data_IF_602807418621
#
_entry.id   IF_602807418621
#
_cell.length_a   1.000
_cell.length_b   1.000
_cell.length_c   1.000
_cell.angle_alpha   90.00
_cell.angle_beta   90.00
_cell.angle_gamma   90.00
#
_symmetry.space_group_name_H-M   'P 1'
#
loop_
_entity.id
_entity.type
_entity.pdbx_description
1 polymer ?
#
# COMPACT_ATOMS: atom_id res chain seq x y z
N UNK A 1 9.46 -8.02 -12.88
CA UNK A 1 10.41 -6.94 -11.73
C UNK A 1 10.86 -5.83 -12.26
N UNK A 2 11.03 -5.68 -13.60
CA UNK A 2 11.77 -4.01 -14.26
C UNK A 2 10.23 -3.27 -14.45
N UNK A 3 8.93 -4.02 -15.08
CA UNK A 3 8.04 -3.38 -15.64
C UNK A 3 6.89 -2.76 -14.22
N UNK A 4 7.19 -3.30 -13.12
CA UNK A 4 6.25 -3.24 -12.17
C UNK A 4 6.84 -1.72 -11.23
N UNK A 5 8.30 -1.16 -11.76
CA UNK A 5 9.16 -0.35 -11.14
C UNK A 5 9.08 1.03 -11.85
N UNK A 6 8.99 0.81 -13.28
CA UNK A 6 9.24 2.14 -14.27
C UNK A 6 8.30 2.23 -15.03
N UNK A 7 6.77 1.29 -14.98
CA UNK A 7 6.31 1.49 -15.85
C UNK A 7 4.71 1.62 -16.02
N UNK A 8 4.62 1.09 -14.43
CA UNK A 8 3.47 1.10 -14.17
C UNK A 8 3.02 2.19 -12.89
N UNK A 9 1.81 2.86 -13.09
CA UNK A 9 1.31 3.69 -12.83
C UNK A 9 1.07 4.55 -11.06
N UNK A 10 1.36 3.23 -10.33
CA UNK A 10 1.55 3.15 -9.01
C UNK A 10 2.76 3.31 -8.54
N UNK A 11 3.51 3.35 -8.91
CA UNK A 11 5.01 3.51 -8.64
C UNK A 11 4.40 5.16 -7.80
N UNK A 12 3.93 6.36 -7.99
CA UNK A 12 3.91 7.30 -7.51
C UNK A 12 3.27 7.49 -5.96
N UNK A 13 2.75 5.81 -5.87
CA UNK A 13 2.45 5.97 -4.48
C UNK A 13 3.61 5.35 -3.33
N UNK A 14 3.19 6.64 -2.25
CA UNK A 14 4.44 6.48 -0.82
C UNK A 14 3.93 4.77 -0.81
N UNK A 15 5.71 4.05 0.17
CA UNK A 15 5.63 2.88 0.82
C UNK A 15 6.75 2.85 0.69
N UNK A 16 6.89 1.91 2.20
CA UNK A 16 8.19 1.30 2.73
C UNK A 16 8.62 0.64 1.22
N UNK A 17 10.55 0.56 1.19
CA UNK A 17 10.86 -0.25 0.16
C UNK A 17 10.61 -2.03 0.20
N UNK A 18 10.62 -1.89 1.63
CA UNK A 18 10.43 -3.70 1.63
C UNK A 18 8.78 -4.14 1.08
N UNK A 19 7.87 -3.35 1.03
CA UNK A 19 6.81 -3.53 0.82
C UNK A 19 6.47 -3.31 -1.10
N UNK A 20 7.71 -2.44 -1.28
CA UNK A 20 7.60 -2.69 -2.99
C UNK A 20 8.60 -3.71 -3.50
N UNK A 21 9.15 -4.33 -3.08
CA UNK A 21 10.00 -5.73 -3.13
C UNK A 21 9.51 -6.70 -3.25
N UNK A 22 8.44 -6.85 -2.23
CA UNK A 22 7.79 -8.35 -1.52
C UNK A 22 6.65 -8.59 -0.65
N UNK A 23 5.93 -8.86 -0.77
CA UNK A 23 4.98 -9.66 0.73
C UNK A 23 5.94 -9.70 1.74
N UNK A 24 6.52 -9.75 1.78
CA UNK A 24 6.92 -10.61 3.42
C UNK A 24 6.95 -9.50 4.33
N UNK A 25 7.05 -8.33 4.62
CA UNK A 25 6.38 -7.17 5.08
C UNK A 25 5.39 -7.24 5.43
N UNK A 26 4.16 -7.82 4.92
CA UNK A 26 3.02 -8.04 5.08
C UNK A 26 2.59 -9.02 5.59
N UNK A 27 2.75 -10.38 5.22
CA UNK A 27 3.15 -11.57 5.96
C UNK A 27 3.68 -11.65 7.34
N UNK A 28 4.78 -10.72 7.59
CA UNK A 28 5.20 -10.70 8.68
C UNK A 28 4.29 -9.97 9.76
N UNK A 29 3.55 -9.38 9.33
CA UNK A 29 2.62 -8.20 10.37
C UNK A 29 1.59 -9.17 10.26
N UNK A 30 1.32 -9.93 9.45
CA UNK A 30 -0.43 -10.57 9.16
C UNK A 30 -0.19 -11.77 10.38
N UNK A 31 1.07 -12.76 10.28
CA UNK A 31 1.40 -13.38 11.03
C UNK A 31 1.55 -12.91 12.74
N UNK A 32 1.87 -11.69 13.06
CA UNK A 32 1.86 -11.11 14.19
C UNK A 32 0.27 -10.47 14.88
N UNK A 33 -0.64 -10.85 14.03
CA UNK A 33 -2.22 -10.19 13.83
C UNK A 33 -1.68 -8.39 14.36
N UNK A 34 -0.70 -8.04 13.30
CA UNK A 34 -0.33 -6.37 13.56
C UNK A 34 -0.33 -5.47 12.44
N UNK A 35 -0.80 -6.40 10.95
CA UNK A 35 -1.40 -5.51 10.00
C UNK A 35 -2.12 -4.17 10.01
N UNK A 36 -3.41 -4.58 10.62
CA UNK A 36 -3.78 -3.60 10.45
C UNK A 36 -3.41 -2.25 11.04
N UNK A 37 -2.32 -2.45 12.55
CA UNK A 37 -2.44 -0.66 13.01
C UNK A 37 -0.72 -1.04 12.42
N UNK A 38 -0.11 -2.03 11.59
CA UNK A 38 0.99 -1.24 10.58
C UNK A 38 0.40 -0.90 9.55
N UNK A 39 -0.58 -0.99 8.62
CA UNK A 39 -1.58 0.02 7.78
C UNK A 39 -1.63 1.53 8.12
N UNK A 40 -2.05 1.54 9.50
CA UNK A 40 -2.80 2.99 9.85
C UNK A 40 -1.78 3.32 10.19
N UNK A 41 -0.44 3.33 10.47
CA UNK A 41 1.34 3.63 11.35
C UNK A 41 1.41 4.08 9.75
N UNK A 42 1.23 3.01 8.45
CA UNK A 42 1.86 3.59 7.25
C UNK A 42 1.01 4.78 6.58
N UNK A 43 -0.22 4.81 6.46
CA UNK A 43 -0.82 5.57 6.50
C UNK A 43 -1.17 7.32 7.09
N UNK A 44 -0.26 7.21 8.35
CA UNK A 44 0.28 8.01 9.39
C UNK A 44 1.29 8.97 8.64
N UNK A 45 2.49 8.01 8.23
CA UNK A 45 3.84 8.08 7.91
C UNK A 45 4.22 8.82 6.12
N UNK A 46 3.28 8.20 5.38
CA UNK A 46 3.09 7.88 4.11
C UNK A 46 1.75 9.12 3.14
N UNK A 47 0.62 9.53 3.86
CA UNK A 47 -0.35 10.41 3.50
C UNK A 47 -1.98 8.72 3.33
N UNK A 48 -2.61 9.35 2.75
CA UNK A 48 -4.02 8.88 2.42
C UNK A 48 -4.28 7.63 1.56
N UNK A 49 -2.89 7.36 0.93
CA UNK A 49 -2.66 6.25 -0.35
C UNK A 49 -1.23 5.60 0.30
N UNK A 50 -1.33 4.67 0.45
CA UNK A 50 0.16 4.12 1.48
C UNK A 50 0.32 2.37 -0.12
N UNK A 51 1.43 2.17 -0.22
CA UNK A 51 1.75 0.48 -0.67
C UNK A 51 2.39 0.02 0.55
N UNK A 52 1.58 -1.35 0.79
CA UNK A 52 1.90 -2.51 1.91
C UNK A 52 2.43 -3.64 1.49
N UNK A 53 1.94 -3.62 -0.58
CA UNK A 53 2.24 -4.62 -0.54
C UNK A 53 3.24 -4.49 -2.27
N UNK A 54 3.37 -5.48 -2.55
CA UNK A 54 3.88 -5.30 -4.25
C UNK A 54 2.73 -5.31 -5.57
N UNK A 55 2.09 -5.75 -5.11
CA UNK A 55 0.43 -5.68 -5.93
C UNK A 55 -1.03 -4.87 -4.87
N UNK A 56 -0.34 -4.45 -4.28
CA UNK A 56 -1.95 -4.22 -3.17
C UNK A 56 -1.56 -2.75 -2.27
N UNK A 57 -2.17 -1.84 -2.51
CA UNK A 57 -2.12 -0.79 -1.84
C UNK A 57 -3.54 -0.26 -1.19
N UNK A 58 -2.97 0.07 0.18
CA UNK A 58 -4.23 0.72 1.04
C UNK A 58 -4.78 2.21 0.96
N UNK A 59 -6.14 2.31 1.03
CA UNK A 59 -6.51 3.83 1.06
C UNK A 59 -7.76 4.12 2.27
N UNK A 60 -6.93 5.33 2.32
CA UNK A 60 -8.06 5.88 3.57
C UNK A 60 -9.04 6.89 3.44
N UNK A 61 -9.04 7.35 2.37
CA UNK A 61 -9.83 8.75 1.50
C UNK A 61 -10.93 7.91 1.23
N UNK A 62 -12.06 8.92 1.76
CA UNK A 62 -13.40 8.24 1.43
C UNK A 62 -13.42 9.07 -0.27
N UNK A 63 -12.83 9.96 -1.14
CA UNK A 63 -12.92 10.43 -1.84
C UNK A 63 -12.43 9.59 -3.28
N UNK A 64 -11.25 8.60 -2.85
CA UNK A 64 -10.71 7.78 -4.00
C UNK A 64 -11.82 6.39 -3.62
N UNK A 65 -12.38 6.62 -2.71
CA UNK A 65 -13.74 5.44 -2.27
C UNK A 65 -14.84 5.59 -3.96
N UNK A 66 -15.21 7.17 -3.60
CA UNK A 66 -16.22 7.22 -4.80
C UNK A 66 -16.01 7.41 -5.94
N UNK A 67 -14.58 7.40 -6.72
CA UNK A 67 -14.03 7.72 -7.72
C UNK A 67 -13.79 5.76 -7.99
N UNK A 68 -13.36 5.42 -7.04
CA UNK A 68 -13.61 3.61 -7.45
C UNK A 68 -14.72 2.66 -7.50
N UNK A 69 -15.74 3.32 -6.46
CA UNK A 69 -17.18 2.77 -6.64
C UNK A 69 -18.12 3.37 -7.37
N UNK A 70 -18.05 4.80 -7.26
CA UNK A 70 -18.69 5.77 -7.87
C UNK A 70 -19.38 6.08 -9.57
N UNK A 71 -20.18 3.97 -10.07
CA UNK A 71 -21.00 4.11 -10.98
C UNK A 71 -22.32 4.92 -11.12
#
# INVERSE_FOLDING_TARGET
LLYNLFLHPLRRYPGPLLSRASVLPMQSQTLRGRLPFWIHHLHKTYGPVVRYAPNELSFISSDVVKDIYGH
#
